data_IF_495499017767
#
_entry.id   IF_495499017767
#
_cell.length_a   1.000
_cell.length_b   1.000
_cell.length_c   1.000
_cell.angle_alpha   90.00
_cell.angle_beta   90.00
_cell.angle_gamma   90.00
#
_symmetry.space_group_name_H-M   'P 1'
#
loop_
_entity.id
_entity.type
_entity.pdbx_description
1 polymer ?
#
# COMPACT_ATOMS: atom_id res chain seq x y z
N UNK A 1 -17.08 -2.84 16.66
CA UNK A 1 -17.20 -4.01 16.00
C UNK A 1 -17.40 -5.19 16.67
N UNK A 2 -18.36 -5.95 16.99
CA UNK A 2 -18.13 -6.98 17.84
C UNK A 2 -17.84 -8.10 16.51
N UNK A 3 -16.70 -8.82 16.00
CA UNK A 3 -16.68 -10.12 15.15
C UNK A 3 -17.22 -11.42 16.36
N UNK A 4 -18.12 -11.63 15.84
CA UNK A 4 -18.81 -12.86 17.15
C UNK A 4 -18.26 -14.52 16.06
N UNK A 5 -17.15 -14.41 16.72
CA UNK A 5 -16.36 -15.45 16.44
C UNK A 5 -17.35 -16.91 17.32
N UNK A 6 -18.40 -17.60 16.83
CA UNK A 6 -18.73 -18.48 17.36
C UNK A 6 -18.20 -19.99 17.01
N UNK A 7 -17.67 -20.27 18.27
CA UNK A 7 -16.18 -21.20 18.28
C UNK A 7 -16.77 -22.22 18.00
N UNK A 8 -16.26 -22.95 16.82
CA UNK A 8 -16.29 -24.34 16.39
C UNK A 8 -14.78 -24.94 16.91
N UNK A 9 -14.85 -25.74 17.83
CA UNK A 9 -14.39 -26.76 18.31
C UNK A 9 -13.15 -27.06 16.99
N UNK A 10 -11.63 -27.12 17.56
CA UNK A 10 -11.20 -27.67 17.06
C UNK A 10 -11.23 -28.87 16.04
N UNK A 11 -10.75 -28.29 14.46
CA UNK A 11 -10.08 -29.10 13.50
C UNK A 11 -10.24 -28.17 12.25
N UNK A 12 -9.06 -27.84 11.68
CA UNK A 12 -8.99 -27.71 10.29
C UNK A 12 -8.82 -26.02 10.70
N UNK A 13 -7.14 -25.38 10.41
CA UNK A 13 -7.05 -23.75 10.20
C UNK A 13 -6.97 -24.49 8.78
N UNK A 14 -8.42 -23.33 8.38
CA UNK A 14 -9.08 -22.67 7.10
C UNK A 14 -8.66 -21.33 6.97
N UNK A 15 -7.38 -21.52 6.25
CA UNK A 15 -6.29 -20.15 5.86
C UNK A 15 -7.03 -19.45 4.76
N UNK A 16 -7.50 -19.99 3.90
CA UNK A 16 -9.02 -19.58 3.21
C UNK A 16 -9.84 -18.72 3.75
N UNK A 17 -10.84 -19.51 4.79
CA UNK A 17 -11.92 -18.80 5.29
C UNK A 17 -11.20 -17.16 6.46
N UNK A 18 -10.08 -17.24 7.00
CA UNK A 18 -9.28 -16.92 7.72
C UNK A 18 -8.64 -15.44 7.06
N UNK A 19 -8.61 -15.76 5.56
CA UNK A 19 -7.78 -14.45 4.90
C UNK A 19 -9.40 -14.20 4.44
N UNK A 20 -10.13 -14.61 4.48
CA UNK A 20 -11.84 -13.97 3.81
C UNK A 20 -12.26 -12.64 4.92
N UNK A 21 -12.00 -13.27 5.87
CA UNK A 21 -12.22 -12.63 7.19
C UNK A 21 -11.35 -11.54 7.37
N UNK A 22 -10.54 -11.63 7.21
CA UNK A 22 -9.47 -10.88 7.67
C UNK A 22 -9.32 -9.52 6.55
N UNK A 23 -10.22 -9.90 5.51
CA UNK A 23 -10.00 -8.97 4.39
C UNK A 23 -11.50 -8.27 4.25
N UNK A 24 -12.64 -8.42 5.13
CA UNK A 24 -13.98 -8.17 5.10
C UNK A 24 -13.71 -6.51 5.43
N UNK A 25 -14.05 -5.65 5.15
CA UNK A 25 -14.92 -4.23 5.14
C UNK A 25 -16.21 -4.16 5.62
N UNK A 26 -16.37 -3.33 6.69
CA UNK A 26 -18.05 -3.17 7.02
C UNK A 26 -18.38 -1.66 6.04
N UNK A 27 -19.89 -2.18 5.40
CA UNK A 27 -20.22 -1.21 4.79
C UNK A 27 -19.42 0.72 5.26
N UNK A 28 -19.61 0.44 7.15
CA UNK A 28 -19.17 1.91 7.08
C UNK A 28 -17.80 2.54 6.68
N UNK A 29 -16.69 1.44 7.10
CA UNK A 29 -15.26 1.94 6.82
C UNK A 29 -15.17 1.77 5.26
N UNK A 30 -15.91 0.75 4.61
CA UNK A 30 -16.00 1.47 2.99
C UNK A 30 -16.32 2.62 2.85
N UNK A 31 -17.34 3.44 2.83
CA UNK A 31 -17.87 4.45 2.53
C UNK A 31 -16.69 5.57 3.32
N UNK A 32 -16.41 5.72 4.42
CA UNK A 32 -15.21 6.24 5.12
C UNK A 32 -14.03 6.11 4.36
N UNK A 33 -13.57 5.06 3.61
CA UNK A 33 -12.25 4.83 3.18
C UNK A 33 -12.60 5.41 1.36
N UNK A 34 -13.94 5.46 0.88
CA UNK A 34 -14.15 5.69 -0.72
C UNK A 34 -14.18 7.58 -0.42
N UNK A 35 -14.39 7.96 1.04
CA UNK A 35 -14.92 9.74 0.99
C UNK A 35 -13.53 10.56 1.73
N UNK A 36 -12.62 9.51 1.60
CA UNK A 36 -11.28 9.78 1.87
C UNK A 36 -10.95 10.38 3.39
N UNK A 37 -11.98 9.40 4.44
CA UNK A 37 -11.34 10.52 5.91
C UNK A 37 -10.89 9.36 6.34
N UNK A 38 -10.49 9.27 7.70
CA UNK A 38 -9.07 9.08 8.12
C UNK A 38 -9.38 7.97 9.08
N UNK A 39 -9.67 6.85 9.13
CA UNK A 39 -9.88 5.60 9.49
C UNK A 39 -8.66 4.98 11.09
N UNK A 40 -7.63 5.88 10.81
CA UNK A 40 -6.26 5.20 11.54
C UNK A 40 -5.76 6.30 11.53
N UNK A 41 -4.86 6.27 12.65
CA UNK A 41 -3.80 7.78 13.13
C UNK A 41 -2.68 6.98 12.64
N UNK A 42 -2.49 6.17 11.52
CA UNK A 42 -1.18 5.87 11.32
C UNK A 42 -0.43 6.90 10.21
N UNK A 43 0.79 7.59 10.14
CA UNK A 43 1.85 8.37 9.82
C UNK A 43 2.81 7.51 9.75
N UNK A 44 3.37 7.46 8.14
CA UNK A 44 2.69 7.81 6.95
C UNK A 44 1.42 7.27 7.07
N UNK A 45 0.43 7.57 5.77
CA UNK A 45 -0.61 6.65 5.69
C UNK A 45 -0.41 5.61 4.59
N UNK A 46 -0.89 3.92 4.87
CA UNK A 46 -0.47 3.66 4.07
C UNK A 46 -0.89 3.44 2.86
N UNK A 47 0.11 3.87 2.23
CA UNK A 47 -0.04 3.54 0.51
C UNK A 47 0.72 2.54 -0.40
N UNK A 48 -0.26 2.12 -0.93
CA UNK A 48 0.73 0.93 -1.90
C UNK A 48 1.94 1.52 -2.79
N UNK A 49 2.21 1.02 -2.22
CA UNK A 49 4.09 0.81 -3.24
C UNK A 49 3.79 0.19 -4.66
N UNK A 50 4.35 1.31 -5.55
CA UNK A 50 4.10 0.77 -7.04
C UNK A 50 5.75 -0.17 -7.42
N UNK A 51 6.02 -1.29 -7.17
CA UNK A 51 6.91 -2.69 -6.95
C UNK A 51 6.27 -2.97 -8.44
N UNK A 52 7.58 -2.44 -9.02
CA UNK A 52 7.30 -2.86 -10.96
C UNK A 52 8.23 -3.87 -10.90
N UNK A 53 7.67 -5.21 -11.62
CA UNK A 53 8.72 -5.99 -12.65
C UNK A 53 10.15 -5.67 -13.19
N UNK A 54 10.91 -6.43 -13.36
CA UNK A 54 12.49 -6.19 -14.43
C UNK A 54 11.52 -5.52 -15.51
N UNK A 55 11.93 -4.80 -16.56
CA UNK A 55 11.24 -3.61 -17.48
C UNK A 55 9.54 -3.02 -17.35
N UNK A 56 9.40 -3.33 -16.10
CA UNK A 56 7.92 -2.85 -15.71
C UNK A 56 7.65 -1.45 -16.11
N UNK A 57 8.80 -0.35 -15.56
CA UNK A 57 8.83 0.87 -15.66
C UNK A 57 9.06 1.60 -16.54
N UNK A 58 8.71 2.09 -17.52
CA UNK A 58 9.17 2.50 -18.95
C UNK A 58 9.32 4.42 -18.86
N UNK A 59 9.89 4.60 -19.23
CA UNK A 59 11.12 5.90 -19.39
C UNK A 59 11.11 6.41 -20.77
N UNK A 60 10.82 7.44 -20.51
CA UNK A 60 10.36 7.89 -22.40
C UNK A 60 11.64 8.90 -22.48
N UNK A 61 12.22 8.83 -23.69
CA UNK A 61 13.23 9.65 -23.84
C UNK A 61 13.15 10.46 -24.97
N UNK A 62 13.39 12.12 -24.98
CA UNK A 62 13.22 13.07 -25.97
C UNK A 62 14.48 13.65 -26.05
N UNK A 63 14.69 14.44 -27.16
CA UNK A 63 15.65 15.02 -27.63
C UNK A 63 16.38 16.26 -26.25
N UNK A 64 15.03 16.58 -25.88
CA UNK A 64 15.28 17.89 -24.86
C UNK A 64 15.47 17.41 -23.71
N UNK A 65 14.93 16.48 -22.80
CA UNK A 65 15.03 15.69 -21.59
C UNK A 65 15.94 14.62 -21.44
N UNK A 66 16.68 14.13 -22.18
CA UNK A 66 17.51 12.96 -22.19
C UNK A 66 18.60 13.18 -21.24
N UNK A 67 19.52 14.38 -21.12
CA UNK A 67 20.69 14.62 -20.50
C UNK A 67 20.29 14.68 -19.00
N UNK A 68 18.82 15.53 -18.81
CA UNK A 68 18.30 15.75 -17.93
C UNK A 68 18.00 14.23 -16.55
N UNK A 69 17.18 13.50 -17.46
CA UNK A 69 16.79 12.15 -16.93
C UNK A 69 17.86 11.16 -16.89
N UNK A 70 19.33 11.48 -17.18
CA UNK A 70 20.27 10.63 -16.89
C UNK A 70 20.77 11.01 -16.00
N UNK A 71 21.13 12.39 -15.85
CA UNK A 71 21.82 13.15 -14.37
C UNK A 71 20.79 12.86 -12.91
N UNK A 72 19.47 13.45 -13.36
CA UNK A 72 18.58 13.04 -12.53
C UNK A 72 17.41 12.70 -12.84
N UNK A 73 17.16 11.14 -12.29
CA UNK A 73 16.07 10.45 -12.84
C UNK A 73 15.39 10.83 -12.04
N UNK A 74 13.79 10.55 -12.79
CA UNK A 74 12.73 10.83 -11.93
C UNK A 74 12.37 9.90 -11.01
N UNK A 75 11.79 10.96 -10.13
CA UNK A 75 11.73 10.16 -8.22
C UNK A 75 10.52 9.03 -8.23
N UNK A 76 10.40 7.88 -8.18
CA UNK A 76 9.56 6.76 -8.46
C UNK A 76 9.04 6.50 -6.71
N UNK A 77 8.03 6.04 -6.77
CA UNK A 77 7.10 6.06 -5.26
C UNK A 77 7.77 5.11 -4.19
N UNK A 78 9.08 4.60 -4.71
CA UNK A 78 10.03 3.28 -4.03
C UNK A 78 11.21 4.38 -3.53
N UNK A 79 11.60 5.31 -4.14
CA UNK A 79 12.92 5.82 -4.08
C UNK A 79 12.66 6.88 -3.40
N UNK A 80 10.98 7.50 -3.21
CA UNK A 80 10.43 8.29 -2.38
C UNK A 80 10.78 8.09 -1.02
N UNK A 81 10.03 6.73 -0.85
CA UNK A 81 9.69 5.87 0.09
C UNK A 81 11.15 5.62 1.31
N UNK A 82 12.20 5.32 0.10
CA UNK A 82 13.42 4.94 0.59
C UNK A 82 14.03 6.13 1.43
N UNK A 83 13.52 7.60 0.52
CA UNK A 83 14.23 8.86 1.10
C UNK A 83 13.43 9.46 2.40
N UNK A 84 11.77 9.36 2.22
CA UNK A 84 10.95 9.29 3.82
C UNK A 84 11.69 8.47 5.14
N UNK A 85 12.10 6.96 4.83
CA UNK A 85 13.02 6.52 5.68
C UNK A 85 13.81 6.80 6.48
N UNK A 86 15.02 7.71 5.66
CA UNK A 86 15.89 8.30 5.99
C UNK A 86 15.78 9.56 7.31
N UNK A 87 14.68 10.13 7.21
CA UNK A 87 14.43 10.92 7.68
C UNK A 87 12.99 10.92 8.72
N UNK A 88 12.00 10.10 8.83
CA UNK A 88 10.99 9.80 9.62
C UNK A 88 11.51 8.36 10.43
N UNK A 89 11.20 8.64 11.97
CA UNK A 89 11.59 7.23 12.65
C UNK A 89 10.38 6.22 12.58
N UNK A 90 9.15 6.82 12.06
CA UNK A 90 8.17 5.71 11.83
C UNK A 90 7.86 5.17 10.56
N UNK A 91 8.61 5.78 9.58
CA UNK A 91 8.30 5.24 7.71
C UNK A 91 8.93 3.55 7.84
#
# INVERSE_FOLDING_TARGET
>A
MAVFNLAHNDTQHDEVQLYEIGRYLSSNEAVWKILGFPIHERHPTVIHLSVHLENGQRVYFTTENVLERVQVPPETTLTAFFTLCQSDEFA
#
